data_IF_131697193117
#
_entry.id   IF_131697193117
#
_cell.length_a   1.000
_cell.length_b   1.000
_cell.length_c   1.000
_cell.angle_alpha   90.00
_cell.angle_beta   90.00
_cell.angle_gamma   90.00
#
_symmetry.space_group_name_H-M   'P 1'
#
loop_
_entity.id
_entity.type
_entity.pdbx_description
1 polymer ?
#
# COMPACT_ATOMS: atom_id res chain seq x y z
N UNK A 1 -26.28 10.27 -4.51
CA UNK A 1 -25.75 11.74 -4.49
C UNK A 1 -24.13 12.02 -5.42
N UNK A 2 -24.73 11.96 -6.75
CA UNK A 2 -24.09 12.13 -7.84
C UNK A 2 -23.12 13.06 -7.85
N UNK A 3 -22.14 13.26 -7.72
CA UNK A 3 -20.77 14.21 -8.30
C UNK A 3 -20.59 13.30 -9.71
N UNK A 4 -20.66 14.11 -11.11
CA UNK A 4 -20.72 13.90 -12.04
C UNK A 4 -19.20 13.81 -12.08
N UNK A 5 -18.60 12.49 -12.66
CA UNK A 5 -17.37 12.36 -13.18
C UNK A 5 -16.93 13.57 -14.25
N UNK A 6 -18.20 13.85 -15.08
CA UNK A 6 -17.88 14.82 -16.17
C UNK A 6 -17.23 16.20 -14.87
N UNK A 7 -17.71 16.68 -14.42
CA UNK A 7 -16.86 17.97 -13.06
C UNK A 7 -15.63 17.96 -13.38
N UNK A 8 -15.26 16.80 -12.72
CA UNK A 8 -13.33 16.31 -12.43
C UNK A 8 -12.86 16.45 -13.63
N UNK A 9 -13.37 15.93 -14.66
CA UNK A 9 -12.69 16.08 -15.85
C UNK A 9 -12.45 17.40 -16.40
N UNK A 10 -13.24 18.16 -16.28
CA UNK A 10 -13.71 19.87 -16.53
C UNK A 10 -12.25 20.92 -16.04
N UNK A 11 -11.82 20.29 -14.49
CA UNK A 11 -11.25 20.67 -13.60
C UNK A 11 -9.91 19.78 -13.73
N UNK A 12 -9.30 19.09 -14.81
CA UNK A 12 -7.90 18.65 -15.42
C UNK A 12 -7.30 19.66 -15.41
N UNK A 13 -7.54 20.67 -16.02
CA UNK A 13 -6.55 21.85 -16.38
C UNK A 13 -5.65 22.67 -15.24
N UNK A 14 -6.27 22.22 -13.94
CA UNK A 14 -4.86 22.63 -12.65
C UNK A 14 -4.92 21.92 -12.49
N UNK A 15 -3.37 21.89 -11.99
CA UNK A 15 -2.56 20.54 -11.00
C UNK A 15 -3.21 20.51 -9.30
N UNK A 16 -3.87 21.32 -9.33
CA UNK A 16 -4.41 21.83 -8.01
C UNK A 16 -5.95 21.10 -7.47
N UNK A 17 -6.17 19.83 -7.39
CA UNK A 17 -7.86 19.30 -6.81
C UNK A 17 -8.43 19.91 -5.95
N UNK A 18 -9.49 20.96 -6.18
CA UNK A 18 -10.02 21.46 -5.49
C UNK A 18 -10.92 20.25 -4.45
N UNK A 19 -10.77 21.04 -2.79
CA UNK A 19 -11.40 20.65 -1.79
C UNK A 19 -11.17 18.39 -1.50
N UNK A 20 -10.02 18.32 -1.92
CA UNK A 20 -9.02 17.24 -1.64
C UNK A 20 -9.26 16.49 -0.88
N UNK A 21 -9.18 16.93 0.40
CA UNK A 21 -9.47 15.98 1.50
C UNK A 21 -11.33 15.64 1.70
N UNK A 22 -12.18 16.37 1.42
CA UNK A 22 -13.33 16.04 1.43
C UNK A 22 -13.50 14.75 0.04
N UNK A 23 -12.96 15.03 -0.95
CA UNK A 23 -12.68 13.66 -2.25
C UNK A 23 -12.27 12.41 -1.89
N UNK A 24 -11.44 12.74 -0.86
CA UNK A 24 -10.39 11.72 -0.75
C UNK A 24 -11.31 10.78 0.50
N UNK A 25 -11.79 11.74 1.09
CA UNK A 25 -13.33 11.19 2.23
C UNK A 25 -14.08 10.11 1.78
N UNK A 26 -14.62 10.60 0.51
CA UNK A 26 -15.82 10.32 -0.07
C UNK A 26 -15.71 8.86 -1.08
N UNK A 27 -13.97 8.72 -1.67
CA UNK A 27 -13.83 7.69 -2.38
C UNK A 27 -13.71 6.52 -1.51
N UNK A 28 -12.84 6.89 -0.24
CA UNK A 28 -12.17 6.04 0.86
C UNK A 28 -13.92 5.22 1.41
N UNK A 29 -14.71 6.00 1.43
CA UNK A 29 -16.30 5.70 1.35
C UNK A 29 -16.97 4.61 0.58
N UNK A 30 -16.33 4.83 -0.66
CA UNK A 30 -16.74 4.32 -1.81
C UNK A 30 -16.05 2.70 -1.49
N UNK A 31 -14.94 2.80 -1.21
CA UNK A 31 -14.17 1.62 -0.50
C UNK A 31 -14.10 0.88 0.38
N UNK A 32 -15.91 0.82 1.25
CA UNK A 32 -16.30 0.14 1.99
C UNK A 32 -16.51 -1.27 1.74
N UNK A 33 -16.32 -2.31 2.37
CA UNK A 33 -16.13 -3.68 2.27
C UNK A 33 -17.89 -4.43 1.89
N UNK A 34 -18.77 -3.52 3.13
CA UNK A 34 -20.05 -3.81 2.99
C UNK A 34 -20.80 -3.26 1.54
N UNK A 35 -19.95 -2.16 0.35
CA UNK A 35 -20.72 -2.02 -0.82
C UNK A 35 -19.92 -2.74 -2.09
N UNK A 36 -21.11 -2.89 -2.97
CA UNK A 36 -21.02 -3.89 -4.12
C UNK A 36 -19.61 -3.16 -4.99
N UNK A 37 -19.13 -4.18 -5.82
CA UNK A 37 -17.73 -4.46 -5.93
C UNK A 37 -17.60 -3.20 -7.71
N UNK A 38 -19.29 -2.86 -8.37
CA UNK A 38 -19.25 -2.19 -9.54
C UNK A 38 -19.04 -0.58 -8.57
N UNK A 39 -19.09 -0.35 -7.19
CA UNK A 39 -18.59 0.78 -6.59
C UNK A 39 -17.78 1.22 -6.29
N UNK A 40 -16.41 -0.21 -6.21
CA UNK A 40 -14.90 0.16 -5.91
C UNK A 40 -14.41 0.11 -6.60
N UNK A 41 -14.80 0.00 -8.12
CA UNK A 41 -13.76 -0.22 -9.83
C UNK A 41 -14.31 1.24 -9.93
N UNK A 42 -15.48 1.74 -9.52
CA UNK A 42 -15.61 2.95 -10.14
C UNK A 42 -15.06 4.26 -9.43
N UNK A 43 -14.81 3.87 -7.74
CA UNK A 43 -13.49 4.68 -7.25
C UNK A 43 -12.39 4.76 -7.63
N UNK A 44 -11.89 3.20 -8.16
CA UNK A 44 -10.49 2.78 -8.59
C UNK A 44 -10.23 3.87 -9.82
N UNK A 45 -10.99 3.90 -10.90
CA UNK A 45 -11.43 4.27 -11.67
C UNK A 45 -10.83 5.89 -11.90
N UNK A 46 -11.79 6.48 -10.41
CA UNK A 46 -11.80 8.18 -9.87
C UNK A 46 -10.25 8.25 -9.74
N UNK A 47 -9.64 7.23 -8.45
CA UNK A 47 -8.13 7.29 -7.98
C UNK A 47 -7.60 7.03 -9.44
N UNK A 48 -7.46 6.46 -10.38
CA UNK A 48 -6.98 6.73 -11.41
C UNK A 48 -6.59 7.85 -12.15
N UNK A 49 -7.92 8.41 -12.47
CA UNK A 49 -7.89 9.93 -13.17
C UNK A 49 -7.52 11.12 -12.23
N UNK A 50 -7.65 10.87 -11.05
CA UNK A 50 -6.71 12.06 -9.91
C UNK A 50 -5.51 11.60 -9.76
N UNK A 51 -4.60 10.67 -9.94
CA UNK A 51 -3.42 10.40 -9.84
C UNK A 51 -2.17 10.85 -11.08
N UNK A 52 -3.47 10.83 -11.88
CA UNK A 52 -2.82 10.91 -13.47
C UNK A 52 -2.76 12.40 -13.61
N UNK A 53 -4.11 13.24 -13.02
CA UNK A 53 -3.88 14.82 -12.90
C UNK A 53 -2.58 15.44 -11.69
N UNK A 54 -2.34 14.69 -10.72
CA UNK A 54 -1.99 15.20 -9.40
C UNK A 54 -0.14 15.11 -10.03
N UNK A 55 0.27 13.71 -10.96
CA UNK A 55 1.64 13.53 -11.58
C UNK A 55 2.07 12.68 -10.10
N UNK A 56 3.42 12.42 -10.65
CA UNK A 56 4.16 11.37 -9.36
C UNK A 56 4.31 12.63 -8.19
N UNK A 57 5.26 13.73 -8.81
CA UNK A 57 5.53 14.91 -8.10
C UNK A 57 4.81 15.40 -6.35
N UNK A 58 3.39 15.56 -7.32
CA UNK A 58 2.66 16.19 -5.89
C UNK A 58 1.64 14.52 -5.30
N UNK A 59 1.57 13.52 -5.92
CA UNK A 59 0.93 12.32 -5.08
C UNK A 59 2.24 11.77 -3.98
N UNK A 60 3.32 12.32 -4.17
CA UNK A 60 4.49 11.90 -2.75
C UNK A 60 4.14 12.57 -2.22
N UNK A 61 3.57 13.88 -2.32
CA UNK A 61 3.57 15.13 -0.87
C UNK A 61 2.08 14.90 -0.43
N UNK A 62 1.11 14.19 -1.22
CA UNK A 62 -0.22 13.78 -0.69
C UNK A 62 -0.62 12.79 -0.24
N UNK A 63 0.29 11.68 -0.14
CA UNK A 63 0.67 9.97 -0.57
C UNK A 63 0.00 9.98 1.06
N UNK A 64 -0.01 10.56 2.17
CA UNK A 64 -0.79 10.42 3.50
C UNK A 64 -2.21 10.89 3.29
N UNK A 65 -2.65 11.70 2.31
CA UNK A 65 -4.04 11.97 2.40
C UNK A 65 -4.84 10.82 1.47
N UNK A 66 -4.10 10.46 0.93
CA UNK A 66 -5.27 9.33 0.32
C UNK A 66 -4.33 7.45 0.90
N UNK A 67 -3.32 6.86 1.52
CA UNK A 67 -2.99 6.33 1.32
C UNK A 67 -3.61 5.74 2.73
N UNK A 68 -3.65 6.46 4.18
CA UNK A 68 -3.97 6.02 5.82
C UNK A 68 -4.58 7.48 5.87
N UNK A 69 -6.09 7.17 6.02
CA UNK A 69 -7.44 7.77 5.88
C UNK A 69 -5.85 9.27 7.38
N UNK A 70 -6.26 10.91 6.28
CA UNK A 70 -5.18 11.63 6.94
C UNK A 70 -5.69 11.97 8.64
N UNK A 71 -4.77 12.11 8.66
CA UNK A 71 -3.86 13.40 10.03
C UNK A 71 -2.88 12.57 10.32
N UNK A 72 -2.01 13.88 9.55
CA UNK A 72 -0.56 14.18 10.23
C UNK A 72 -0.94 15.25 11.22
N UNK A 73 -0.51 15.29 12.73
CA UNK A 73 -0.48 16.18 13.55
C UNK A 73 -1.25 16.19 14.66
N UNK A 74 -0.31 15.27 15.74
CA UNK A 74 -1.04 15.37 16.90
C UNK A 74 -2.40 16.05 17.76
N UNK A 75 -3.05 15.23 17.57
CA UNK A 75 -4.94 15.74 18.58
C UNK A 75 -5.70 14.99 17.51
N UNK A 76 -6.00 14.43 18.56
CA UNK A 76 -7.45 13.74 18.85
C UNK A 76 -7.64 12.67 18.36
N UNK A 77 -7.97 11.75 19.75
CA UNK A 77 -8.35 10.23 19.89
C UNK A 77 -9.79 10.46 19.23
N UNK A 78 -10.70 10.34 18.24
CA UNK A 78 -11.73 10.35 17.82
C UNK A 78 -11.72 9.61 16.22
N UNK A 79 -12.19 7.95 16.70
CA UNK A 79 -12.83 7.17 15.29
C UNK A 79 -12.67 7.75 14.12
N UNK A 80 -11.06 7.73 13.41
CA UNK A 80 -10.48 7.66 12.29
C UNK A 80 -10.73 5.92 11.65
N UNK A 81 -11.49 5.56 11.54
CA UNK A 81 -11.66 4.24 10.85
C UNK A 81 -10.68 3.79 10.15
N UNK A 82 -9.48 3.45 10.08
CA UNK A 82 -8.38 3.24 8.76
C UNK A 82 -9.05 2.47 7.77
N UNK A 83 -10.03 3.71 6.71
CA UNK A 83 -10.07 3.07 5.07
C UNK A 83 -9.45 3.93 4.55
N UNK A 84 -8.16 3.59 4.63
CA UNK A 84 -7.12 4.53 3.29
C UNK A 84 -7.48 2.90 2.59
N UNK A 85 -6.52 3.49 0.89
CA UNK A 85 -6.18 2.92 0.39
C UNK A 85 -5.58 1.17 0.25
N UNK A 86 -4.85 1.44 1.35
CA UNK A 86 -3.78 0.14 1.88
C UNK A 86 -4.38 -1.04 2.70
N UNK A 87 -5.58 -0.88 3.45
CA UNK A 87 -6.24 -2.00 3.69
C UNK A 87 -7.00 -2.76 2.82
N UNK A 88 -7.46 -2.18 1.65
CA UNK A 88 -8.60 -2.90 1.24
C UNK A 88 -7.54 -3.89 0.15
N UNK A 89 -6.74 -4.64 -0.18
CA UNK A 89 -6.30 -5.72 -0.77
C UNK A 89 -6.90 -6.69 -0.42
N UNK A 90 -6.56 -7.03 1.00
CA UNK A 90 -6.93 -8.21 2.12
C UNK A 90 -8.48 -8.09 2.19
N UNK A 91 -9.06 -7.15 1.83
CA UNK A 91 -10.92 -7.50 2.11
C UNK A 91 -11.45 -7.01 0.59
N UNK A 92 -10.64 -6.91 -0.64
CA UNK A 92 -11.41 -6.63 -2.18
C UNK A 92 -11.89 -7.64 -2.54
N UNK A 93 -12.98 -7.65 -3.03
CA UNK A 93 -13.73 -8.53 -4.10
C UNK A 93 -12.74 -9.70 -5.41
N UNK A 94 -12.44 -10.83 -5.20
CA UNK A 94 -11.78 -11.22 -6.52
C UNK A 94 -11.62 -10.31 -7.84
N UNK A 95 -12.63 -9.58 -8.37
CA UNK A 95 -13.06 -8.64 -9.49
C UNK A 95 -12.19 -7.40 -9.44
N UNK A 96 -12.02 -6.84 -8.01
CA UNK A 96 -11.36 -5.34 -7.99
C UNK A 96 -9.61 -5.61 -7.39
N UNK A 97 -9.76 -6.68 -7.09
CA UNK A 97 -8.04 -6.72 -7.19
C UNK A 97 -7.30 -6.85 -8.29
N UNK A 98 -7.29 -7.14 -9.64
CA UNK A 98 -6.46 -6.51 -10.78
C UNK A 98 -6.64 -5.27 -11.16
N UNK A 99 -7.90 -4.57 -10.52
CA UNK A 99 -7.69 -2.76 -11.28
C UNK A 99 -7.03 -2.31 -10.03
N UNK A 100 -7.01 -2.74 -8.83
CA UNK A 100 -5.95 -2.24 -7.36
C UNK A 100 -4.62 -2.46 -8.28
N UNK A 101 -4.14 -3.29 -8.46
CA UNK A 101 -3.15 -3.62 -8.74
C UNK A 101 -2.16 -2.76 -9.66
N UNK A 102 -3.43 -2.71 -10.86
CA UNK A 102 -3.32 -1.91 -12.13
C UNK A 102 -2.61 -0.26 -11.54
N UNK A 103 -3.86 0.09 -10.37
CA UNK A 103 -3.14 1.89 -9.96
C UNK A 103 -1.76 1.36 -9.19
N UNK A 104 -1.74 0.60 -8.74
CA UNK A 104 -0.53 0.32 -7.61
C UNK A 104 0.95 0.72 -9.05
N UNK A 105 1.11 -0.23 -9.92
CA UNK A 105 1.93 -0.43 -11.06
C UNK A 105 1.88 0.86 -11.71
N UNK A 106 0.92 1.34 -11.84
CA UNK A 106 0.82 3.03 -12.76
C UNK A 106 1.52 4.04 -12.04
N UNK A 107 0.96 4.29 -10.58
CA UNK A 107 1.06 5.25 -9.83
C UNK A 107 1.84 5.24 -8.63
N UNK A 108 2.38 3.99 -8.08
CA UNK A 108 2.94 3.95 -6.66
C UNK A 108 4.23 3.31 -7.70
N UNK A 109 4.40 2.36 -8.14
CA UNK A 109 5.73 2.05 -8.90
C UNK A 109 6.76 3.17 -8.89
N UNK A 110 6.27 4.35 -10.21
CA UNK A 110 6.90 5.10 -10.47
C UNK A 110 7.39 6.55 -9.25
N UNK A 111 6.82 6.10 -8.25
CA UNK A 111 7.29 7.21 -6.62
C UNK A 111 8.56 7.05 -6.59
N UNK A 112 9.44 5.26 -6.57
CA UNK A 112 10.33 4.92 -6.13
C UNK A 112 10.79 5.38 -4.89
N UNK A 113 11.84 6.51 -4.51
CA UNK A 113 12.30 6.49 -3.23
C UNK A 113 10.96 7.45 -2.35
N UNK A 114 10.47 8.17 -3.30
CA UNK A 114 9.41 9.28 -2.53
C UNK A 114 8.14 8.34 -2.26
N UNK A 115 7.55 6.93 -1.93
CA UNK A 115 7.03 6.02 -1.42
C UNK A 115 7.66 5.57 -0.19
N UNK A 116 8.83 6.03 0.02
CA UNK A 116 9.33 5.47 1.50
C UNK A 116 8.56 6.12 2.78
N UNK A 117 8.22 7.39 2.70
CA UNK A 117 7.07 7.80 4.07
C UNK A 117 5.94 6.65 4.15
N UNK A 118 5.15 6.44 3.09
CA UNK A 118 4.00 5.60 3.01
C UNK A 118 4.21 3.96 2.55
N UNK A 119 5.53 3.74 2.84
CA UNK A 119 5.95 2.30 2.55
C UNK A 119 4.97 1.67 3.15
N UNK A 120 5.11 1.61 4.78
CA UNK A 120 4.63 0.46 5.85
C UNK A 120 3.04 0.08 5.67
N UNK A 121 2.38 0.93 5.41
CA UNK A 121 1.12 1.42 4.79
C UNK A 121 0.88 0.52 3.55
N UNK A 122 1.77 0.83 2.38
CA UNK A 122 1.38 0.19 1.10
C UNK A 122 1.64 -1.02 1.59
N UNK A 123 2.73 -1.86 2.36
CA UNK A 123 3.61 -3.19 2.59
C UNK A 123 1.91 -3.73 3.30
N UNK A 124 1.87 -3.16 4.69
CA UNK A 124 0.48 -4.43 5.07
C UNK A 124 -0.70 -4.04 4.41
N UNK A 125 -0.77 -3.42 3.55
CA UNK A 125 -2.52 -3.83 2.21
C UNK A 125 -1.80 -4.74 1.30
N UNK A 126 -0.84 -4.60 0.73
CA UNK A 126 -0.63 -5.37 -0.38
C UNK A 126 0.14 -6.83 -0.11
N UNK A 127 0.61 -7.14 1.13
CA UNK A 127 1.34 -8.42 1.64
C UNK A 127 0.20 -9.48 1.68
N UNK A 128 -1.15 -9.19 2.56
CA UNK A 128 -2.18 -10.21 2.29
C UNK A 128 -2.41 -10.91 0.81
N UNK A 129 -2.25 -10.15 0.04
CA UNK A 129 -2.43 -10.56 -1.57
C UNK A 129 -1.47 -11.83 -1.65
N UNK A 130 -0.12 -11.67 -0.83
CA UNK A 130 0.79 -12.97 -1.24
C UNK A 130 -0.20 -14.31 -0.70
N UNK A 131 -0.55 -14.81 -0.25
CA UNK A 131 -1.83 -15.46 0.27
C UNK A 131 -1.75 -16.94 -0.80
N UNK A 132 -0.92 -18.11 -0.22
CA UNK A 132 -0.66 -18.96 -1.15
C UNK A 132 -1.88 -19.69 -1.86
N UNK A 133 -1.50 -20.03 -3.06
CA UNK A 133 -2.97 -20.27 -4.09
C UNK A 133 -4.39 -19.35 -4.43
N UNK A 134 -3.29 -17.99 -4.73
CA UNK A 134 -4.68 -16.79 -5.21
C UNK A 134 -3.98 -17.00 -6.54
N UNK A 135 -4.80 -16.62 -7.50
CA UNK A 135 -4.53 -16.44 -8.87
C UNK A 135 -4.04 -15.26 -9.27
N UNK A 136 -3.66 -14.67 -8.50
CA UNK A 136 -3.05 -12.89 -8.45
C UNK A 136 -1.33 -12.99 -7.57
N UNK A 137 -1.11 -14.24 -7.11
CA UNK A 137 0.17 -14.52 -6.29
C UNK A 137 1.60 -13.50 -6.74
N UNK A 138 1.33 -14.60 -8.21
CA UNK A 138 2.70 -14.03 -9.20
C UNK A 138 2.40 -12.31 -9.22
N UNK A 139 1.27 -12.03 -9.71
CA UNK A 139 1.75 -10.51 -9.70
C UNK A 139 1.42 -9.37 -8.80
N UNK A 140 1.44 -9.96 -8.04
CA UNK A 140 1.41 -9.29 -6.69
C UNK A 140 2.80 -9.26 -5.85
N UNK A 141 3.59 -10.82 -6.41
CA UNK A 141 4.76 -10.71 -6.33
C UNK A 141 5.76 -9.75 -6.80
N UNK A 142 5.48 -9.41 -8.35
CA UNK A 142 5.86 -9.08 -9.05
C UNK A 142 6.13 -7.36 -8.86
N UNK A 143 4.98 -7.17 -8.58
CA UNK A 143 4.76 -5.55 -8.19
C UNK A 143 5.61 -5.40 -7.06
N UNK A 144 5.57 -5.99 -5.81
CA UNK A 144 6.48 -5.81 -4.76
C UNK A 144 7.86 -5.83 -4.84
N UNK A 145 8.55 -6.72 -5.66
CA UNK A 145 9.99 -6.90 -6.70
C UNK A 145 10.20 -5.41 -7.09
N UNK A 146 9.44 -4.61 -7.81
CA UNK A 146 9.56 -3.79 -8.79
C UNK A 146 9.43 -2.98 -7.22
N UNK A 147 8.53 -2.67 -6.55
CA UNK A 147 8.65 -1.33 -5.43
C UNK A 147 10.36 -1.67 -4.54
N UNK A 148 10.20 -3.06 -4.44
CA UNK A 148 11.49 -3.20 -3.28
C UNK A 148 13.37 -2.73 -4.33
N UNK A 149 13.08 -2.57 -5.64
CA UNK A 149 13.78 -2.05 -6.60
C UNK A 149 13.77 -0.21 -6.81
N UNK A 150 12.99 -0.26 -6.78
CA UNK A 150 12.55 1.56 -6.86
C UNK A 150 12.34 1.97 -5.57
N UNK A 151 12.65 1.88 -4.41
CA UNK A 151 12.54 2.40 -3.35
C UNK A 151 14.13 2.17 -2.71
N UNK A 152 14.78 0.89 -3.00
CA UNK A 152 15.73 0.87 -2.13
C UNK A 152 15.94 -0.70 -1.29
N UNK A 153 16.85 -1.57 -2.10
CA UNK A 153 16.67 -2.84 -1.26
C UNK A 153 16.71 -3.09 0.62
N UNK A 154 17.50 -1.92 1.28
CA UNK A 154 17.52 -2.36 2.23
C UNK A 154 16.90 -1.52 3.06
N UNK A 155 15.80 0.00 2.29
CA UNK A 155 14.83 0.40 2.86
C UNK A 155 13.62 -0.28 3.08
N UNK A 156 13.13 -1.40 1.82
CA UNK A 156 12.53 -2.07 1.85
C UNK A 156 12.23 -3.09 3.09
N UNK A 157 13.19 -3.27 2.95
CA UNK A 157 13.43 -4.61 3.97
C UNK A 157 13.61 -4.36 5.63
N UNK A 158 13.74 -3.14 5.33
CA UNK A 158 13.89 -2.48 6.90
C UNK A 158 12.20 -2.10 7.79
N UNK A 159 11.63 -1.54 6.34
CA UNK A 159 9.97 -1.44 6.21
C UNK A 159 9.05 -2.69 7.21
N UNK A 160 9.79 -3.64 5.77
CA UNK A 160 8.99 -5.34 5.76
C UNK A 160 9.18 -5.42 6.94
N UNK A 161 10.51 -5.80 7.65
CA UNK A 161 10.80 -5.65 9.45
C UNK A 161 9.99 -4.91 10.42
N UNK A 162 9.90 -3.80 10.78
CA UNK A 162 8.98 -2.82 10.85
C UNK A 162 7.38 -3.46 10.80
N UNK A 163 7.34 -3.78 10.11
CA UNK A 163 5.88 -4.02 9.78
C UNK A 163 5.06 -5.24 10.12
N UNK A 164 6.37 -6.43 9.83
CA UNK A 164 6.16 -7.90 10.77
C UNK A 164 6.14 -7.64 12.11
N UNK A 165 6.89 -6.83 13.09
CA UNK A 165 6.49 -6.42 14.08
C UNK A 165 5.71 -5.49 14.85
N UNK A 166 4.74 -5.21 14.19
CA UNK A 166 3.76 -4.31 14.38
C UNK A 166 2.33 -5.04 14.19
N UNK A 167 2.35 -6.24 13.08
CA UNK A 167 1.39 -6.37 12.33
C UNK A 167 1.25 -8.34 12.19
N UNK A 168 0.41 -9.24 13.11
CA UNK A 168 0.66 -10.51 13.03
C UNK A 168 -0.20 -11.20 11.56
N UNK A 169 -0.69 -10.25 11.21
CA UNK A 169 -1.69 -11.12 9.88
C UNK A 169 -0.99 -10.64 8.75
N UNK A 170 0.28 -10.11 8.64
CA UNK A 170 0.90 -10.17 7.58
C UNK A 170 2.24 -10.84 7.55
N UNK A 171 2.34 -11.13 8.83
CA UNK A 171 3.56 -11.60 9.25
C UNK A 171 3.74 -12.85 8.45
N UNK A 172 3.08 -14.08 8.10
CA UNK A 172 3.46 -14.99 7.09
C UNK A 172 3.40 -14.86 5.64
N UNK A 173 3.01 -14.29 4.98
CA UNK A 173 3.06 -14.04 3.81
C UNK A 173 4.11 -13.14 3.48
N UNK A 174 4.56 -11.51 4.43
CA UNK A 174 6.44 -11.19 4.45
C UNK A 174 7.22 -12.28 5.01
N UNK A 175 7.16 -13.30 5.77
CA UNK A 175 8.37 -14.13 6.09
C UNK A 175 8.20 -15.40 4.64
N UNK A 176 7.29 -15.66 4.02
CA UNK A 176 7.64 -16.32 3.03
C UNK A 176 7.67 -15.56 1.75
N UNK A 177 7.13 -14.69 1.30
CA UNK A 177 8.38 -13.37 0.60
C UNK A 177 9.68 -13.19 0.78
N UNK A 178 10.09 -13.35 1.77
CA UNK A 178 11.70 -13.11 2.24
C UNK A 178 12.25 -13.84 1.98
N UNK A 179 11.33 -15.77 2.48
CA UNK A 179 12.33 -16.83 2.21
C UNK A 179 12.50 -17.41 0.70
N UNK A 180 11.53 -16.68 -0.54
CA UNK A 180 11.58 -16.93 -1.89
C UNK A 180 12.47 -16.04 -2.52
N UNK A 181 12.96 -15.00 -1.79
CA UNK A 181 13.75 -13.86 -2.30
C UNK A 181 15.36 -14.15 -2.16
N UNK A 182 15.25 -14.79 -0.98
CA UNK A 182 16.75 -15.32 -0.17
C UNK A 182 17.16 -16.73 -1.04
N UNK A 183 18.27 -15.86 -1.57
CA UNK A 183 19.33 -16.59 -2.63
C UNK A 183 20.57 -17.71 -1.46
N UNK A 184 20.08 -19.05 -1.63
CA UNK A 184 21.48 -19.68 -0.42
C UNK A 184 22.43 -20.22 -0.87
N UNK A 185 23.03 -19.43 -2.47
CA UNK A 185 23.72 -19.70 -3.35
C UNK A 185 24.92 -18.51 -3.01
N UNK A 186 24.46 -16.89 -2.91
CA UNK A 186 24.87 -16.55 -2.45
C UNK A 186 25.88 -15.93 -1.04
N UNK A 187 26.68 -15.25 -0.79
CA UNK A 187 27.06 -14.80 0.61
C UNK A 187 25.84 -14.15 0.86
N UNK A 188 26.02 -13.79 2.59
CA UNK A 188 25.14 -13.10 3.51
C UNK A 188 25.99 -11.95 3.22
N UNK A 189 26.94 -11.37 3.00
CA UNK A 189 27.84 -10.03 2.40
C UNK A 189 26.98 -9.71 1.02
N UNK A 190 26.86 -10.43 0.40
CA UNK A 190 26.33 -10.11 -1.20
C UNK A 190 24.69 -9.80 -1.22
N UNK A 191 23.77 -10.39 -0.10
CA UNK A 191 22.82 -10.15 0.48
C UNK A 191 22.21 -9.38 1.54
N UNK A 192 23.11 -8.65 2.27
CA UNK A 192 22.88 -7.77 3.62
C UNK A 192 21.80 -7.15 3.66
N UNK A 193 21.30 -6.15 2.40
CA UNK A 193 20.05 -5.32 2.19
C UNK A 193 19.21 -5.85 2.90
N UNK A 194 18.82 -7.38 2.81
CA UNK A 194 18.04 -8.33 3.61
C UNK A 194 18.00 -7.88 4.87
N UNK A 195 18.68 -7.80 5.63
CA UNK A 195 18.49 -7.47 7.03
C UNK A 195 18.09 -6.01 7.41
N UNK A 196 17.88 -5.01 6.46
CA UNK A 196 17.22 -3.94 6.64
C UNK A 196 17.99 -2.57 7.02
N UNK A 197 17.35 -1.42 7.23
CA UNK A 197 17.86 -0.69 8.28
C UNK A 197 18.40 -0.16 9.15
N UNK A 198 17.90 -1.60 9.83
CA UNK A 198 17.84 -2.02 11.69
C UNK A 198 17.65 -2.91 11.50
N UNK A 199 19.02 -3.58 12.17
CA UNK A 199 19.02 -4.97 12.41
C UNK A 199 18.25 -5.63 13.74
N UNK A 200 18.16 -4.33 14.98
CA UNK A 200 17.20 -5.02 16.06
C UNK A 200 16.09 -5.47 16.06
N UNK A 201 15.68 -4.56 14.94
CA UNK A 201 14.13 -5.16 14.67
C UNK A 201 14.05 -6.04 13.91
N UNK A 202 14.87 -6.58 13.02
CA UNK A 202 14.52 -7.70 12.37
C UNK A 202 14.74 -9.19 13.14
N UNK A 203 16.06 -8.52 14.53
CA UNK A 203 16.41 -9.64 15.81
C UNK A 203 14.86 -9.90 16.87
N UNK A 204 14.57 -8.75 16.75
CA UNK A 204 13.52 -8.75 17.42
C UNK A 204 12.21 -9.51 17.79
N UNK A 205 11.70 -10.43 18.88
CA UNK A 205 11.14 -11.64 19.22
C UNK A 205 9.57 -11.53 18.74
N UNK A 206 9.05 -9.73 18.27
CA UNK A 206 7.81 -9.64 17.70
C UNK A 206 8.01 -9.88 16.13
N UNK A 207 9.18 -10.51 15.87
CA UNK A 207 8.64 -10.46 14.45
C UNK A 207 8.57 -12.15 14.02
N UNK A 208 9.20 -12.85 14.81
CA UNK A 208 9.38 -14.53 14.61
C UNK A 208 8.62 -15.46 15.49
N UNK A 209 7.65 -14.85 16.60
CA UNK A 209 6.59 -15.01 18.07
C UNK A 209 5.37 -15.57 17.17
N UNK A 210 5.43 -16.72 17.21
CA UNK A 210 3.52 -16.57 16.98
C UNK A 210 2.66 -15.90 18.02
N UNK A 211 2.34 -14.69 17.72
CA UNK A 211 1.34 -14.19 18.94
C UNK A 211 0.35 -15.18 19.55
N UNK A 212 0.93 -15.86 20.92
CA UNK A 212 -0.06 -16.11 21.72
C UNK A 212 -0.85 -15.21 22.63
N UNK A 213 -1.77 -14.77 21.76
CA UNK A 213 -3.34 -14.36 22.42
C UNK A 213 -4.41 -15.48 23.01
N UNK A 214 -3.91 -15.62 23.76
CA UNK A 214 -5.39 -15.99 24.20
C UNK A 214 -6.12 -14.85 25.08
#
# INVERSE_FOLDING_TARGET
MNVPLQVLLTYMKFPVIPRRIKISKRLAQCMHPALPSGVHLKALETYDIIFKCMGTNRLSHELFIYSAGGDNLYKTKRLIRPYGLFPLLGHAAMNVRPSLLTVYESHFVPLGERLRPGLSGFLSGVLPGLEEGSDHYDRTNSLLEKVCVEVGLSHFYGCLWDCLACNCSIRLPAISFVLSHFNKKLTMEDQLYMMGTNIDIMVSHRVFTRDTAF
#
